data_IF_208580036144
#
_entry.id   IF_208580036144
#
_cell.length_a   1.000
_cell.length_b   1.000
_cell.length_c   1.000
_cell.angle_alpha   90.00
_cell.angle_beta   90.00
_cell.angle_gamma   90.00
#
_symmetry.space_group_name_H-M   'P 1'
#
loop_
_entity.id
_entity.type
_entity.pdbx_description
1 polymer ?
#
# COMPACT_ATOMS: atom_id res chain seq x y z
N UNK A 1 -0.58 15.89 -9.75
CA UNK A 1 1.03 15.33 -8.99
C UNK A 1 0.76 15.80 -7.61
N UNK A 2 0.65 16.74 -6.77
CA UNK A 2 0.23 16.91 -5.83
C UNK A 2 -0.03 15.91 -4.78
N UNK A 3 -1.43 15.73 -4.75
CA UNK A 3 -2.32 14.78 -4.12
C UNK A 3 -2.03 13.87 -3.75
N UNK A 4 -1.04 12.99 -5.08
CA UNK A 4 -0.34 11.28 -4.75
C UNK A 4 0.51 11.50 -4.14
N UNK A 5 1.28 13.00 -4.21
CA UNK A 5 2.44 12.29 -2.98
C UNK A 5 2.20 12.66 -1.79
N UNK A 6 1.29 13.49 -1.27
CA UNK A 6 0.48 14.03 -0.29
C UNK A 6 0.15 12.82 0.22
N UNK A 7 -0.72 11.76 -0.39
CA UNK A 7 -1.06 10.77 0.30
C UNK A 7 0.28 9.33 0.51
N UNK A 8 1.01 9.45 -0.02
CA UNK A 8 2.27 8.77 -0.04
C UNK A 8 3.43 9.55 0.90
N UNK A 9 3.30 10.28 1.11
CA UNK A 9 3.71 10.49 2.60
C UNK A 9 2.74 10.80 3.75
N UNK A 10 2.02 10.88 3.78
CA UNK A 10 0.87 10.12 4.83
C UNK A 10 1.19 8.96 4.99
N UNK A 11 1.29 8.10 4.04
CA UNK A 11 0.90 6.81 3.78
C UNK A 11 2.25 6.29 4.54
N UNK A 12 3.35 6.93 4.03
CA UNK A 12 4.87 6.68 5.23
C UNK A 12 5.04 7.20 6.29
N UNK A 13 4.54 8.24 6.52
CA UNK A 13 4.22 8.35 8.29
C UNK A 13 3.52 8.17 9.14
N UNK A 14 2.68 7.47 8.08
CA UNK A 14 1.52 7.03 8.87
C UNK A 14 1.98 5.18 9.01
N UNK A 15 2.78 4.56 8.25
CA UNK A 15 3.08 3.14 8.67
C UNK A 15 4.24 3.35 9.70
N UNK A 16 5.02 4.41 10.17
CA UNK A 16 6.16 4.65 11.42
C UNK A 16 5.41 5.07 12.47
N UNK A 17 4.26 6.12 12.72
CA UNK A 17 3.97 6.29 13.42
C UNK A 17 2.36 6.04 13.96
N UNK A 18 1.53 5.52 12.92
CA UNK A 18 0.32 5.05 12.98
C UNK A 18 -0.11 3.50 13.07
N UNK A 19 -0.99 3.06 13.65
CA UNK A 19 -1.51 1.80 13.33
C UNK A 19 -0.95 0.93 11.66
N UNK A 20 -0.90 -0.18 11.69
CA UNK A 20 -1.16 -0.44 9.95
C UNK A 20 -1.86 -0.73 9.51
N UNK A 21 -3.43 -0.61 10.10
CA UNK A 21 -4.56 -0.44 9.32
C UNK A 21 -4.82 1.12 8.92
N UNK A 22 -3.97 2.35 9.41
CA UNK A 22 -3.66 3.94 8.63
C UNK A 22 -3.29 3.85 7.49
N UNK A 23 -2.54 3.13 6.99
CA UNK A 23 -1.05 2.45 5.70
C UNK A 23 -2.19 1.93 5.14
N UNK A 24 -2.90 1.10 5.33
CA UNK A 24 -3.83 0.35 4.52
C UNK A 24 -4.79 0.99 3.98
N UNK A 25 -5.33 1.80 4.75
CA UNK A 25 -6.25 2.77 4.38
C UNK A 25 -5.75 3.38 2.75
N UNK A 26 -4.02 4.36 3.50
CA UNK A 26 -3.84 5.01 2.54
C UNK A 26 -3.78 4.27 1.11
N UNK A 27 -2.74 3.09 1.08
CA UNK A 27 -2.58 1.58 -0.03
C UNK A 27 -4.28 1.93 -0.85
N UNK A 28 -5.12 1.43 0.07
CA UNK A 28 -6.56 1.45 -1.32
C UNK A 28 -6.48 2.86 -1.69
N UNK A 29 -7.16 3.66 -0.91
CA UNK A 29 -7.07 5.19 -1.56
C UNK A 29 -5.97 4.95 -2.73
N UNK A 30 -4.84 5.47 -2.83
CA UNK A 30 -3.92 5.44 -3.66
C UNK A 30 -4.22 4.33 -5.01
N UNK A 31 -4.43 2.69 -4.75
CA UNK A 31 -4.47 2.16 -5.60
C UNK A 31 -5.37 2.35 -6.57
N UNK A 32 -6.54 2.87 -5.85
CA UNK A 32 -7.78 2.80 -6.71
C UNK A 32 -8.09 4.13 -7.50
N UNK A 33 -7.15 5.22 -7.21
CA UNK A 33 -6.85 6.40 -8.05
C UNK A 33 -5.63 6.84 -8.96
N UNK A 34 -4.83 5.80 -8.35
CA UNK A 34 -3.27 5.96 -9.16
C UNK A 34 -2.90 4.16 -9.42
N UNK A 35 -2.29 4.70 -10.72
CA UNK A 35 -1.08 3.41 -10.77
C UNK A 35 0.42 3.72 -10.19
N UNK A 36 0.33 3.58 -8.91
CA UNK A 36 1.29 4.02 -7.73
C UNK A 36 1.87 2.63 -7.40
N UNK A 37 2.87 2.16 -8.13
CA UNK A 37 3.99 1.45 -7.56
C UNK A 37 4.30 1.78 -5.76
N UNK A 38 4.03 3.16 -5.54
CA UNK A 38 4.60 3.21 -4.14
C UNK A 38 3.92 2.75 -2.82
N UNK A 39 2.63 2.03 -3.70
CA UNK A 39 1.67 0.91 -2.62
C UNK A 39 2.27 0.12 -2.47
N UNK A 40 3.10 -0.90 -3.29
CA UNK A 40 3.86 -2.08 -2.93
C UNK A 40 4.89 -1.59 -2.19
N UNK A 41 5.69 -0.49 -2.16
CA UNK A 41 7.00 0.08 -1.44
C UNK A 41 6.17 -0.09 0.08
N UNK A 42 4.90 0.71 0.27
CA UNK A 42 4.01 1.10 1.45
C UNK A 42 4.37 -0.53 2.24
N UNK A 43 3.40 -1.24 1.44
CA UNK A 43 2.82 -2.91 1.89
C UNK A 43 4.02 -3.06 2.53
N UNK A 44 5.14 -3.12 1.68
CA UNK A 44 6.70 -3.98 1.91
C UNK A 44 6.96 -3.55 3.36
N UNK A 45 6.65 -2.25 3.63
CA UNK A 45 7.55 -0.94 4.66
C UNK A 45 6.76 -1.42 5.87
N UNK A 46 5.46 -1.73 5.89
CA UNK A 46 4.30 -2.33 6.63
C UNK A 46 4.75 -3.46 7.36
N UNK A 47 4.66 -3.83 6.54
CA UNK A 47 5.57 -6.07 6.86
C UNK A 47 6.30 -5.68 7.50
N UNK A 48 7.45 -4.97 7.02
CA UNK A 48 8.89 -4.84 7.49
C UNK A 48 9.18 -4.22 9.23
N UNK A 49 8.27 -3.27 9.52
CA UNK A 49 8.07 -2.42 10.43
C UNK A 49 7.08 -3.30 11.57
N UNK A 50 5.85 -3.73 11.36
CA UNK A 50 4.94 -3.58 12.22
C UNK A 50 4.82 -5.31 11.87
N UNK A 51 5.39 -6.46 11.33
CA UNK A 51 5.22 -7.80 11.13
C UNK A 51 6.83 -8.27 11.03
N UNK A 52 7.72 -7.60 11.66
CA UNK A 52 9.08 -8.34 11.84
C UNK A 52 9.53 -9.84 11.85
N UNK A 53 9.03 -10.76 10.78
CA UNK A 53 9.01 -11.53 10.81
C UNK A 53 10.28 -12.40 10.67
N UNK A 54 11.05 -13.23 11.60
CA UNK A 54 12.03 -14.33 11.54
C UNK A 54 12.02 -14.82 10.68
N UNK A 55 12.97 -15.72 9.57
CA UNK A 55 12.74 -16.58 8.83
C UNK A 55 11.69 -17.55 8.80
N UNK A 56 10.64 -17.59 9.36
CA UNK A 56 9.42 -18.98 9.60
C UNK A 56 8.68 -18.61 9.01
N UNK A 57 8.14 -19.70 8.15
CA UNK A 57 7.12 -19.79 6.86
C UNK A 57 5.62 -19.13 7.38
N UNK A 58 5.22 -18.74 8.16
CA UNK A 58 4.58 -17.99 8.92
C UNK A 58 4.19 -16.58 8.89
N UNK A 59 5.13 -15.79 8.67
CA UNK A 59 4.77 -14.82 7.86
C UNK A 59 4.74 -14.35 6.85
N UNK A 60 3.56 -14.68 5.76
CA UNK A 60 3.53 -14.55 4.83
C UNK A 60 3.48 -13.00 4.69
N UNK A 61 4.02 -12.13 4.00
CA UNK A 61 3.87 -10.49 3.79
C UNK A 61 2.64 -10.13 3.13
N UNK A 62 1.50 -9.89 4.65
CA UNK A 62 0.57 -9.50 3.83
C UNK A 62 -0.41 -8.91 3.56
N UNK A 63 0.41 -7.71 3.55
CA UNK A 63 0.36 -5.85 3.28
C UNK A 63 0.74 -5.73 2.19
N UNK A 64 2.00 -6.71 1.84
CA UNK A 64 2.62 -6.78 0.46
C UNK A 64 1.76 -7.42 -0.72
N UNK A 65 1.12 -8.36 -0.27
CA UNK A 65 0.31 -9.23 -1.08
C UNK A 65 -0.63 -8.62 -1.45
N UNK A 66 -0.97 -7.70 -0.63
CA UNK A 66 -2.41 -7.00 -0.65
C UNK A 66 -2.37 -5.86 -1.45
N UNK A 67 -1.62 -5.34 -1.91
CA UNK A 67 -0.66 -4.40 -1.87
C UNK A 67 -0.78 -4.83 -3.60
N UNK A 68 0.20 -5.88 -3.76
CA UNK A 68 0.42 -6.42 -5.29
C UNK A 68 -1.35 -6.82 -6.06
N UNK A 69 -2.19 -7.38 -4.99
CA UNK A 69 -3.64 -7.76 -5.69
C UNK A 69 -4.21 -6.45 -5.87
N UNK A 70 -4.40 -5.34 -4.88
CA UNK A 70 -4.82 -4.04 -5.53
C UNK A 70 -4.47 -3.44 -6.37
N UNK A 71 -3.13 -3.05 -6.50
CA UNK A 71 -2.72 -2.25 -7.68
C UNK A 71 -2.42 -3.38 -9.18
N UNK A 72 -3.26 -4.65 -9.40
CA UNK A 72 -3.10 -5.20 -10.56
C UNK A 72 -4.56 -5.56 -10.54
N UNK A 73 -5.26 -5.89 -9.93
CA UNK A 73 -6.51 -6.17 -9.95
C UNK A 73 -7.91 -4.85 -9.56
N UNK A 74 -7.10 -4.17 -10.00
CA UNK A 74 -7.65 -2.55 -9.84
C UNK A 74 -7.35 -1.81 -10.47
N UNK A 75 -6.47 -2.37 -11.57
CA UNK A 75 -5.83 -1.71 -12.97
C UNK A 75 -6.91 -1.88 -14.19
N UNK A 76 -8.20 -2.86 -14.45
CA UNK A 76 -9.35 -2.35 -14.85
C UNK A 76 -10.35 -1.13 -14.52
N UNK A 77 -10.66 -1.59 -13.38
CA UNK A 77 -11.10 -0.40 -12.44
C UNK A 77 -11.23 1.13 -12.55
N UNK A 78 -9.19 1.41 -12.97
CA UNK A 78 -8.59 2.46 -12.84
C UNK A 78 -8.79 2.75 -14.14
N UNK A 79 -8.62 2.37 -15.12
CA UNK A 79 -9.16 2.65 -16.66
C UNK A 79 -10.55 3.10 -17.20
N UNK A 80 -11.36 2.44 -16.52
CA UNK A 80 -12.49 3.03 -16.46
C UNK A 80 -13.11 4.66 -15.83
N UNK A 81 -12.52 4.60 -15.02
CA UNK A 81 -12.47 5.98 -14.12
C UNK A 81 -11.68 6.91 -14.41
N UNK A 82 -10.81 6.69 -15.43
CA UNK A 82 -10.00 7.82 -16.37
C UNK A 82 -10.81 8.14 -17.40
N UNK A 83 -11.51 7.37 -18.36
CA UNK A 83 -12.45 7.71 -19.31
C UNK A 83 -13.26 8.77 -19.15
#
# INVERSE_FOLDING_TARGET
>A
MSLRVIIAAVGFVGAIFAPPWVTLACIVLLSLRYRAWEVIILGLATDLIWLPGGPSLHLFPLFTVLSLILVWGLEPLRLQFLE
#
